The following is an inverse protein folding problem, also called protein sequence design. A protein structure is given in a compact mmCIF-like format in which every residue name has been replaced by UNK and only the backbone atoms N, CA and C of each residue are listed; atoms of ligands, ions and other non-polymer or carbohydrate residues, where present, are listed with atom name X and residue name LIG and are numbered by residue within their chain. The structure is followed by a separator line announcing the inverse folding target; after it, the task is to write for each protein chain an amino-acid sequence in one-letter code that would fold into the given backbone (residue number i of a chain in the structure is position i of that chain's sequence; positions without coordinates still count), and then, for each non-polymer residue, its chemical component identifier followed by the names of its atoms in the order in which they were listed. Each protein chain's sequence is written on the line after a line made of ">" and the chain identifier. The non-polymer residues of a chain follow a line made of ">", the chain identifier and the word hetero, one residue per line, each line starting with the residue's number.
data_IF_810192945743
#
_entry.id   IF_810192945743
#
_cell.length_a   1.000
_cell.length_b   1.000
_cell.length_c   1.000
_cell.angle_alpha   90.00
_cell.angle_beta   90.00
_cell.angle_gamma   90.00
#
_symmetry.space_group_name_H-M   'P 1'
#
loop_
_entity.id
_entity.type
_entity.pdbx_description
1 polymer ?
#
# COMPACT_ATOMS: atom_id res chain seq x y z
N UNK A 1 10.47 -8.49 -1.53
CA UNK A 1 9.81 -8.08 -0.24
C UNK A 1 9.18 -9.35 0.04
N UNK A 2 9.23 -9.26 2.03
CA UNK A 2 8.40 -10.66 2.48
C UNK A 2 6.81 -10.59 2.14
N UNK A 3 6.34 -9.45 1.91
CA UNK A 3 5.52 -9.12 2.27
C UNK A 3 4.52 -8.55 0.81
N UNK A 4 3.31 -9.11 1.01
CA UNK A 4 2.55 -8.40 -0.50
C UNK A 4 1.44 -7.77 -0.45
N UNK A 5 0.89 -7.36 -1.45
CA UNK A 5 -0.76 -6.83 -1.03
C UNK A 5 -1.76 -7.92 -0.65
N UNK A 6 -1.61 -8.86 -0.37
CA UNK A 6 -2.67 -9.98 0.30
C UNK A 6 -2.48 -9.56 1.56
N UNK A 7 -1.13 -10.06 2.00
CA UNK A 7 -0.28 -10.11 3.43
C UNK A 7 -1.00 -8.54 4.36
N UNK A 8 -1.57 -7.44 3.92
CA UNK A 8 -2.04 -6.61 4.27
C UNK A 8 -2.79 -6.41 5.64
N UNK A 9 -3.72 -7.58 5.55
CA UNK A 9 -4.71 -7.76 6.90
C UNK A 9 -3.77 -8.65 7.99
N UNK A 10 -2.60 -9.32 7.87
CA UNK A 10 -1.68 -9.76 8.63
C UNK A 10 -0.52 -9.32 9.11
N UNK A 11 -0.39 -7.89 7.75
CA UNK A 11 -0.07 -6.39 9.15
C UNK A 11 -1.00 -6.33 10.04
N UNK A 12 -1.70 -5.79 9.65
CA UNK A 12 -2.62 -4.70 10.17
C UNK A 12 -3.07 -5.95 12.02
N UNK A 13 -3.11 -7.17 11.59
CA UNK A 13 -3.28 -7.92 12.86
C UNK A 13 -1.72 -8.07 13.76
N UNK A 14 -0.75 -7.53 13.50
CA UNK A 14 0.27 -7.76 14.41
C UNK A 14 0.01 -6.58 15.25
N UNK A 15 -0.41 -7.51 16.64
CA UNK A 15 -0.75 -6.67 18.12
C UNK A 15 1.10 -5.97 18.43
N UNK A 16 2.04 -6.60 17.74
CA UNK A 16 3.54 -6.96 18.58
C UNK A 16 3.97 -5.19 17.72
N UNK A 17 3.46 -4.90 16.48
CA UNK A 17 4.01 -3.93 15.92
C UNK A 17 3.48 -2.67 16.10
N UNK A 18 4.26 -1.07 16.82
CA UNK A 18 3.76 -0.52 16.55
C UNK A 18 3.07 0.22 15.19
N UNK A 19 2.07 1.13 15.16
CA UNK A 19 1.04 1.99 14.08
C UNK A 19 2.56 2.17 12.85
N UNK A 20 3.44 2.98 13.36
CA UNK A 20 4.67 3.28 12.47
C UNK A 20 5.06 2.55 12.07
N UNK A 21 5.41 1.05 12.07
CA UNK A 21 5.99 -0.16 11.50
C UNK A 21 5.08 -0.78 10.53
N UNK A 22 3.72 -0.43 10.90
CA UNK A 22 2.93 -0.85 10.11
C UNK A 22 2.96 -0.63 8.73
N UNK A 23 2.66 0.89 8.95
CA UNK A 23 2.46 2.14 8.37
C UNK A 23 3.72 1.76 7.00
N UNK A 24 4.90 1.48 7.81
CA UNK A 24 5.98 1.76 6.94
C UNK A 24 6.34 0.20 5.95
N UNK A 25 5.59 -0.57 6.61
CA UNK A 25 5.85 -1.85 6.35
C UNK A 25 4.78 -1.95 4.37
N UNK A 26 3.74 -0.96 5.16
CA UNK A 26 2.19 -0.87 4.19
C UNK A 26 2.71 -0.22 3.14
N UNK A 27 3.39 1.11 2.56
CA UNK A 27 4.32 1.54 2.07
C UNK A 27 5.88 0.84 1.37
N UNK A 28 6.14 0.02 2.00
CA UNK A 28 7.36 -0.36 1.18
C UNK A 28 6.74 -1.70 0.10
N UNK A 29 5.47 -2.09 0.86
CA UNK A 29 4.74 -3.39 -0.67
C UNK A 29 4.27 -1.76 -1.92
N UNK A 30 3.76 -0.68 -1.30
CA UNK A 30 2.99 0.03 -2.46
C UNK A 30 4.94 0.13 -2.97
N UNK A 31 5.51 0.98 -2.99
CA UNK A 31 6.77 1.20 -2.93
C UNK A 31 7.73 0.18 -4.17
N UNK A 32 7.48 -0.99 -4.21
CA UNK A 32 7.91 -2.88 -4.75
C UNK A 32 6.74 -2.47 -5.85
N UNK A 33 5.35 -2.37 -5.36
CA UNK A 33 4.58 -2.54 -6.83
C UNK A 33 4.99 -1.36 -7.76
N UNK A 34 5.31 -0.14 -7.59
CA UNK A 34 5.53 0.58 -8.67
C UNK A 34 6.98 0.35 -8.77
N UNK A 35 8.20 0.00 -8.35
CA UNK A 35 9.55 -0.50 -9.13
C UNK A 35 8.99 -1.48 -10.06
N UNK A 36 8.07 -2.36 -10.01
CA UNK A 36 7.89 -3.49 -10.92
C UNK A 36 7.73 -3.09 -12.10
N UNK A 37 6.35 -1.77 -11.93
CA UNK A 37 6.30 -0.87 -12.96
C UNK A 37 7.20 -0.34 -14.05
N UNK A 38 7.33 -0.55 -15.89
CA UNK A 38 7.91 0.40 -16.06
C UNK A 38 7.84 1.26 -17.16
N UNK A 39 8.46 1.34 -18.00
CA UNK A 39 7.87 2.31 -19.34
C UNK A 39 6.91 1.10 -20.32
N UNK A 40 7.09 0.11 -20.14
CA UNK A 40 6.62 -0.98 -20.95
C UNK A 40 4.86 -1.45 -20.37
N UNK A 41 4.95 -0.98 -19.30
CA UNK A 41 4.08 -1.23 -18.40
C UNK A 41 2.34 -0.89 -19.11
N UNK A 42 1.77 -2.02 -19.34
CA UNK A 42 0.33 -1.61 -19.79
C UNK A 42 -0.59 -0.92 -18.97
N UNK A 43 -1.55 -0.08 -19.75
CA UNK A 43 -2.48 0.27 -19.16
C UNK A 43 -3.29 -0.96 -18.12
N UNK A 44 -3.79 -1.77 -17.96
CA UNK A 44 -3.85 -3.05 -17.67
C UNK A 44 -3.40 -3.37 -16.22
N UNK A 45 -1.83 -3.17 -16.03
CA UNK A 45 -1.01 -3.40 -15.26
C UNK A 45 -0.81 -1.76 -14.35
N UNK A 46 -0.89 -0.89 -14.72
CA UNK A 46 -1.12 0.48 -13.90
C UNK A 46 -2.21 0.48 -13.41
N UNK A 47 -3.16 0.37 -13.95
CA UNK A 47 -4.86 0.11 -12.84
C UNK A 47 -4.82 -0.85 -11.54
N UNK A 48 -4.52 -2.06 -12.14
CA UNK A 48 -4.07 -3.15 -11.05
C UNK A 48 -3.12 -2.55 -10.26
N UNK A 49 -1.63 -2.22 -10.44
CA UNK A 49 -1.05 -1.66 -9.20
C UNK A 49 -2.01 0.40 -8.40
N UNK A 50 -2.70 0.58 -9.10
CA UNK A 50 -3.66 1.69 -8.37
C UNK A 50 -4.66 1.30 -7.47
N UNK A 51 -5.36 -0.08 -8.10
CA UNK A 51 -5.73 -0.69 -7.45
C UNK A 51 -5.68 -0.92 -6.11
N UNK A 52 -3.98 -1.39 -6.37
CA UNK A 52 -3.77 -2.33 -5.15
C UNK A 52 -3.15 -1.92 -4.10
N UNK A 53 -2.34 -0.29 -4.75
CA UNK A 53 -2.18 0.86 -3.33
C UNK A 53 -3.15 1.32 -3.25
N UNK A 54 -4.44 2.05 -4.26
CA UNK A 54 -5.91 1.76 -2.85
C UNK A 54 -6.00 1.75 -1.84
N UNK A 55 -5.96 0.13 -1.80
CA UNK A 55 -6.06 -1.17 -0.78
C UNK A 55 -5.06 -0.74 0.53
N UNK A 56 -3.78 -0.65 -0.10
CA UNK A 56 -2.53 -0.43 1.12
C UNK A 56 -3.41 1.21 1.52
N UNK A 57 -3.45 2.37 1.23
CA UNK A 57 -3.76 3.59 1.66
C UNK A 57 -5.33 3.43 2.49
N UNK A 58 -6.15 2.45 2.44
CA UNK A 58 -7.29 2.44 3.16
C UNK A 58 -7.08 1.83 4.63
N UNK A 59 -5.89 0.60 4.60
CA UNK A 59 -5.44 -0.04 5.42
C UNK A 59 -4.27 1.29 6.56
N UNK A 60 -3.96 1.85 5.92
CA UNK A 60 -2.72 2.59 6.39
C UNK A 60 -3.85 4.06 7.06
N UNK A 61 -5.37 4.18 6.14
CA UNK A 61 -6.73 5.34 6.99
C UNK A 61 -6.65 5.02 8.32
N UNK A 62 -7.16 3.32 8.40
CA UNK A 62 -7.41 2.84 9.83
C UNK A 62 -6.35 3.15 10.70
N UNK A 63 -4.96 3.35 10.35
CA UNK A 63 -3.77 3.46 11.41
C UNK A 63 -3.61 4.96 11.28
N UNK A 64 -3.56 5.76 10.44
CA UNK A 64 -3.16 6.97 10.61
C UNK A 64 -4.37 7.66 9.45
N UNK A 65 -5.60 8.47 9.76
CA UNK A 65 -6.44 9.04 8.69
C UNK A 65 -6.12 10.40 8.71
N UNK A 66 -4.85 11.09 8.46
CA UNK A 66 -4.17 12.06 7.94
C UNK A 66 -3.00 11.01 6.53
N UNK A 67 -2.77 10.75 6.51
CA UNK A 67 -1.63 10.10 5.57
C UNK A 67 -2.17 8.95 4.97
N UNK A 68 -3.49 8.55 5.21
CA UNK A 68 -4.22 7.66 4.36
C UNK A 68 -5.24 8.16 3.86
N UNK A 69 -5.74 9.18 4.59
CA UNK A 69 -6.74 10.33 3.88
C UNK A 69 -6.03 11.12 2.33
N UNK A 70 -4.90 11.51 2.71
CA UNK A 70 -3.87 11.94 1.73
C UNK A 70 -3.54 11.66 0.65
N UNK A 71 -3.17 10.10 1.14
CA UNK A 71 -2.49 9.04 -0.14
C UNK A 71 -4.20 9.14 -1.30
N UNK A 72 -4.81 8.52 -0.18
CA UNK A 72 -6.22 8.27 -1.07
C UNK A 72 -6.78 9.22 -2.33
N UNK A 73 -6.33 10.69 -1.95
CA UNK A 73 -6.96 12.17 -2.61
C UNK A 73 -5.84 12.29 -3.69
N UNK A 74 -4.65 11.40 -3.54
CA UNK A 74 -3.62 11.71 -4.84
C UNK A 74 -3.85 10.80 -6.21
N UNK A 75 -3.91 9.72 -5.89
CA UNK A 75 -4.49 8.75 -6.62
C UNK A 75 -5.41 8.49 -7.44
N UNK A 76 -5.18 9.06 -8.45
CA UNK A 76 -6.32 9.41 -9.77
C UNK A 76 -6.34 8.23 -10.72
#
# INVERSE_FOLDING_TARGET
>A
MSYNVDDIDKILSFTSWSNKRKIDALFEIDADLYCNQGKDSTKTELDTTHKQSRKIYKAVKSLDEYWGGMMLREIK
#
